data_IF_510649452748
#
_entry.id   IF_510649452748
#
_cell.length_a   1.000
_cell.length_b   1.000
_cell.length_c   1.000
_cell.angle_alpha   90.00
_cell.angle_beta   90.00
_cell.angle_gamma   90.00
#
_symmetry.space_group_name_H-M   'P 1'
#
loop_
_entity.id
_entity.type
_entity.pdbx_description
1 polymer ?
#
# COMPACT_ATOMS: atom_id res chain seq x y z
N UNK A 1 -0.07 -4.41 -16.56
CA UNK A 1 -0.13 -3.79 -15.71
C UNK A 1 -1.22 -3.55 -14.82
N UNK A 2 -1.45 -3.32 -13.85
CA UNK A 2 -2.42 -3.27 -12.54
C UNK A 2 -2.23 -2.12 -11.75
N UNK A 3 -3.64 -1.71 -11.45
CA UNK A 3 -3.57 -0.84 -10.33
C UNK A 3 -4.36 -1.60 -9.13
N UNK A 4 -3.15 -1.64 -7.68
CA UNK A 4 -4.25 -2.32 -6.78
C UNK A 4 -4.43 -1.31 -5.97
N UNK A 5 -5.92 -1.26 -5.24
CA UNK A 5 -6.52 -0.84 -4.23
C UNK A 5 -7.19 -0.89 -3.33
N UNK A 6 -6.67 -0.24 -2.38
CA UNK A 6 -7.71 -1.06 -0.98
C UNK A 6 -8.74 -0.25 -0.34
N UNK A 7 -9.64 -0.13 0.33
CA UNK A 7 -10.25 0.75 1.27
C UNK A 7 -10.11 -0.10 2.98
N UNK A 8 -9.94 0.97 3.71
CA UNK A 8 -9.75 0.94 5.12
C UNK A 8 -10.61 2.21 5.90
N UNK A 9 -10.69 2.13 7.04
CA UNK A 9 -11.59 3.05 8.27
C UNK A 9 -10.51 3.93 8.34
N UNK A 10 -9.73 4.16 8.15
CA UNK A 10 -8.18 5.14 8.19
C UNK A 10 -7.19 4.76 6.61
N UNK A 11 -6.28 5.67 6.89
CA UNK A 11 -5.24 5.66 5.77
C UNK A 11 -3.70 4.46 6.35
N UNK A 12 -4.03 4.25 7.52
CA UNK A 12 -3.18 2.82 8.17
C UNK A 12 -3.39 1.69 7.26
N UNK A 13 -4.82 1.47 7.38
CA UNK A 13 -5.62 0.14 7.26
C UNK A 13 -5.73 -0.40 5.43
N UNK A 14 -5.65 1.37 5.33
CA UNK A 14 -6.39 0.82 3.37
C UNK A 14 -5.02 0.72 2.57
N UNK A 15 -3.63 1.48 3.65
CA UNK A 15 -2.70 1.46 3.08
C UNK A 15 -1.61 -0.34 3.42
N UNK A 16 -2.13 -0.66 4.48
CA UNK A 16 -1.39 -1.99 5.35
C UNK A 16 -2.31 -2.64 4.15
N UNK A 17 -3.34 -3.21 3.78
CA UNK A 17 -4.48 -3.67 2.76
C UNK A 17 -3.90 -3.59 1.43
N UNK A 18 -3.70 -2.64 1.01
CA UNK A 18 -3.20 -2.32 -0.18
C UNK A 18 -1.81 -3.31 -0.73
N UNK A 19 -0.78 -3.54 -0.03
CA UNK A 19 0.24 -4.07 0.12
C UNK A 19 0.35 -5.15 0.12
N UNK A 20 -0.75 -5.22 1.05
CA UNK A 20 -0.58 -6.98 1.30
C UNK A 20 -1.57 -8.21 0.08
N UNK A 21 -2.48 -6.91 -0.63
CA UNK A 21 -2.75 -7.52 -2.21
C UNK A 21 -1.85 -7.04 -3.38
N UNK A 22 -1.39 -6.24 -2.83
CA UNK A 22 -0.09 -6.57 -4.20
C UNK A 22 0.85 -7.56 -3.85
N UNK A 23 1.25 -7.88 -2.86
CA UNK A 23 1.91 -9.65 -2.11
C UNK A 23 1.42 -10.49 -2.61
N UNK A 24 0.37 -10.49 -2.92
CA UNK A 24 -0.41 -12.07 -3.56
C UNK A 24 0.01 -12.00 -5.13
N UNK A 25 0.05 -11.19 -5.51
CA UNK A 25 -0.04 -10.84 -7.11
C UNK A 25 1.50 -11.11 -7.90
N UNK A 26 1.51 -12.19 -8.80
CA UNK A 26 3.05 -12.22 -9.15
C UNK A 26 2.89 -12.29 -10.64
N UNK A 27 3.78 -11.70 -11.48
CA UNK A 27 3.73 -11.68 -13.19
C UNK A 27 5.13 -11.27 -13.40
N UNK A 28 5.53 -12.11 -14.45
CA UNK A 28 7.14 -11.77 -14.70
C UNK A 28 7.26 -10.43 -14.78
N UNK A 29 8.65 -9.68 -14.75
CA UNK A 29 9.16 -8.19 -14.50
C UNK A 29 7.80 -7.25 -14.07
N UNK A 30 7.26 -8.00 -12.82
CA UNK A 30 6.24 -7.17 -11.85
C UNK A 30 7.63 -5.65 -11.08
N UNK A 31 7.20 -4.58 -11.15
CA UNK A 31 7.73 -3.69 -10.36
C UNK A 31 6.49 -2.85 -9.86
N UNK A 32 6.94 -2.69 -8.82
CA UNK A 32 5.75 -1.34 -8.13
C UNK A 32 6.57 -0.45 -6.93
N UNK A 33 5.84 0.39 -6.57
CA UNK A 33 6.59 1.23 -5.59
C UNK A 33 6.19 1.41 -4.54
N UNK A 34 7.19 1.01 -3.42
CA UNK A 34 7.06 0.48 -1.70
C UNK A 34 6.65 1.40 -0.79
N UNK A 35 6.50 2.83 -1.19
CA UNK A 35 6.40 3.93 -0.39
C UNK A 35 5.49 5.37 -0.70
N UNK A 36 4.33 4.78 -1.40
CA UNK A 36 3.24 5.39 -1.37
C UNK A 36 2.25 5.47 0.17
N UNK A 37 2.19 6.24 -0.39
CA UNK A 37 1.32 6.74 1.57
C UNK A 37 2.02 7.07 3.07
N UNK A 38 3.36 6.98 2.51
CA UNK A 38 4.38 6.84 4.07
C UNK A 38 4.42 8.31 4.54
N UNK A 39 3.90 9.34 3.27
CA UNK A 39 3.93 10.93 3.98
C UNK A 39 2.88 10.83 4.25
N UNK A 40 1.54 10.66 3.90
CA UNK A 40 0.29 10.60 5.17
C UNK A 40 0.21 10.08 6.54
N UNK A 41 0.89 8.49 6.50
CA UNK A 41 1.33 7.82 7.43
C UNK A 41 2.29 8.89 8.79
N UNK A 42 3.36 9.57 8.25
CA UNK A 42 4.34 10.50 9.09
C UNK A 42 3.02 11.97 9.87
N UNK A 43 2.34 12.37 8.54
CA UNK A 43 1.95 13.47 9.48
C UNK A 43 0.99 12.49 10.50
N UNK A 44 0.47 11.95 10.42
CA UNK A 44 -0.13 11.28 11.38
C UNK A 44 0.31 10.38 12.64
N UNK A 45 1.32 10.67 12.88
CA UNK A 45 2.17 10.47 13.68
C UNK A 45 2.42 8.42 13.99
N UNK A 46 2.19 7.81 13.05
CA UNK A 46 1.89 6.62 12.71
C UNK A 46 3.33 5.89 12.58
N UNK A 47 3.37 5.36 13.61
CA UNK A 47 4.94 4.31 13.60
C UNK A 47 4.54 3.16 12.81
N UNK A 48 5.01 2.91 11.40
CA UNK A 48 5.20 1.85 10.92
C UNK A 48 5.13 0.56 11.46
#
# INVERSE_FOLDING_TARGET
VLNVTALGEDIKTAHKKAYQAVEMIHFENMHYRRAIGNKALTRLNMKM
#
